data_IF_100174869964
#
_entry.id   IF_100174869964
#
_cell.length_a   1.000
_cell.length_b   1.000
_cell.length_c   1.000
_cell.angle_alpha   90.00
_cell.angle_beta   90.00
_cell.angle_gamma   90.00
#
_symmetry.space_group_name_H-M   'P 1'
#
loop_
_entity.id
_entity.type
_entity.pdbx_description
1 polymer ?
#
# COMPACT_ATOMS: atom_id res chain seq x y z
N UNK A 1 -8.79 -23.33 -4.86
CA UNK A 1 -8.02 -22.19 -6.15
C UNK A 1 -6.70 -23.33 -6.93
N UNK A 2 -6.33 -23.98 -5.51
CA UNK A 2 -5.23 -24.93 -5.54
C UNK A 2 -5.41 -25.70 -6.83
N UNK A 3 -6.24 -26.95 -6.77
CA UNK A 3 -6.70 -27.86 -7.30
C UNK A 3 -6.90 -26.98 -9.06
N UNK A 4 -7.14 -26.14 -8.85
CA UNK A 4 -7.58 -25.23 -10.38
C UNK A 4 -6.05 -25.26 -11.33
N UNK A 5 -4.98 -24.68 -10.53
CA UNK A 5 -4.36 -23.97 -10.68
C UNK A 5 -3.19 -25.06 -11.07
N UNK A 6 -3.27 -26.19 -10.31
CA UNK A 6 -2.28 -27.89 -11.15
C UNK A 6 -3.05 -28.27 -11.92
N UNK A 7 -4.33 -27.74 -12.42
CA UNK A 7 -4.60 -28.31 -13.95
C UNK A 7 -4.60 -27.42 -14.99
N UNK A 8 -3.63 -25.93 -14.74
CA UNK A 8 -3.07 -25.09 -15.84
C UNK A 8 -4.28 -23.89 -15.67
N UNK A 9 -5.24 -23.94 -14.71
CA UNK A 9 -6.08 -22.81 -14.79
C UNK A 9 -5.40 -21.68 -14.44
N UNK A 10 -5.91 -20.22 -14.70
CA UNK A 10 -5.54 -19.00 -13.73
C UNK A 10 -6.79 -18.99 -12.83
N UNK A 11 -6.87 -19.34 -11.64
CA UNK A 11 -8.05 -18.95 -10.51
C UNK A 11 -7.61 -17.90 -9.53
N UNK A 12 -8.66 -16.52 -9.60
CA UNK A 12 -8.79 -15.68 -9.41
C UNK A 12 -9.63 -15.82 -8.05
N UNK A 13 -8.87 -16.42 -6.69
CA UNK A 13 -10.09 -16.54 -5.31
C UNK A 13 -10.04 -15.32 -4.70
N UNK A 14 -11.00 -15.28 -4.14
CA UNK A 14 -11.69 -13.55 -3.35
C UNK A 14 -12.51 -13.49 -2.16
N UNK A 15 -12.04 -13.00 -1.31
CA UNK A 15 -12.85 -12.64 -0.09
C UNK A 15 -11.96 -11.33 0.65
N UNK A 16 -12.92 -11.29 1.54
CA UNK A 16 -12.00 -9.97 2.50
C UNK A 16 -10.74 -10.17 3.00
N UNK A 17 -10.31 -8.97 2.55
CA UNK A 17 -8.81 -8.75 3.21
C UNK A 17 -8.32 -9.83 3.91
N UNK A 18 -8.74 -9.57 5.57
CA UNK A 18 -8.63 -10.44 6.64
C UNK A 18 -9.26 -11.70 6.46
N UNK A 19 -9.73 -12.33 6.17
CA UNK A 19 -10.13 -13.88 5.64
C UNK A 19 -8.46 -14.44 4.59
N UNK A 20 -8.20 -13.22 3.34
CA UNK A 20 -7.59 -14.12 2.59
C UNK A 20 -6.08 -14.02 3.59
N UNK A 21 -5.44 -13.31 4.29
CA UNK A 21 -4.33 -13.27 4.84
C UNK A 21 -4.20 -13.94 5.98
N UNK A 22 -4.95 -13.83 7.42
CA UNK A 22 -4.98 -14.09 8.26
C UNK A 22 -5.67 -15.30 8.87
N UNK A 23 -6.64 -15.76 8.61
CA UNK A 23 -7.79 -16.58 8.23
C UNK A 23 -7.33 -17.85 7.80
N UNK A 24 -6.97 -17.44 6.15
CA UNK A 24 -6.10 -18.70 5.49
C UNK A 24 -4.25 -18.73 5.12
N UNK A 25 -3.98 -18.46 6.52
CA UNK A 25 -2.81 -17.87 6.07
C UNK A 25 -1.74 -19.47 6.19
N UNK A 26 -2.42 -20.16 6.52
CA UNK A 26 -1.42 -21.03 6.47
C UNK A 26 -1.38 -22.11 5.24
N UNK A 27 -3.36 -21.89 4.25
CA UNK A 27 -3.10 -22.54 3.39
C UNK A 27 -2.81 -21.20 1.93
N UNK A 28 -2.66 -20.47 2.45
CA UNK A 28 -1.73 -19.24 1.37
C UNK A 28 -0.32 -19.73 1.42
N UNK A 29 0.27 -19.71 2.46
CA UNK A 29 1.80 -19.97 2.88
C UNK A 29 1.92 -21.64 1.82
N UNK A 30 1.54 -22.91 2.29
CA UNK A 30 1.67 -23.78 1.30
C UNK A 30 1.51 -23.71 0.06
N UNK A 31 -0.21 -23.27 -0.34
CA UNK A 31 -0.37 -23.90 -1.99
C UNK A 31 0.61 -22.13 -2.69
N UNK A 32 0.41 -21.19 -2.05
CA UNK A 32 0.86 -20.20 -2.95
C UNK A 32 2.47 -19.84 -2.64
N UNK A 33 3.00 -19.72 -1.40
CA UNK A 33 4.42 -19.25 -0.68
C UNK A 33 5.20 -20.52 -1.15
N UNK A 34 4.93 -21.62 -0.57
CA UNK A 34 6.06 -23.09 -0.58
C UNK A 34 5.68 -23.73 -2.41
N UNK A 35 4.52 -24.00 -2.50
CA UNK A 35 4.42 -25.15 -3.81
C UNK A 35 4.51 -23.58 -5.07
N UNK A 36 4.37 -22.59 -4.90
CA UNK A 36 4.12 -21.75 -5.98
C UNK A 36 3.32 -21.40 -7.01
N UNK A 37 2.29 -21.77 -7.04
CA UNK A 37 1.12 -22.15 -7.71
C UNK A 37 0.71 -20.33 -7.45
N UNK A 38 0.08 -20.27 -9.05
CA UNK A 38 0.22 -19.01 -9.47
C UNK A 38 -1.53 -18.91 -9.26
N UNK A 39 -1.81 -18.72 -8.17
CA UNK A 39 -3.04 -18.13 -7.86
C UNK A 39 -3.02 -16.87 -7.64
N UNK A 40 -4.21 -16.23 -8.29
CA UNK A 40 -4.08 -15.11 -7.65
C UNK A 40 -5.58 -14.95 -6.40
N UNK A 41 -4.92 -14.44 -5.39
CA UNK A 41 -5.75 -14.77 -4.09
C UNK A 41 -6.15 -12.58 -3.93
N UNK A 42 -7.16 -11.92 -3.94
CA UNK A 42 -7.89 -11.08 -4.11
C UNK A 42 -8.48 -10.82 -2.39
N UNK A 43 -7.77 -10.00 -2.20
CA UNK A 43 -8.34 -9.47 -0.71
C UNK A 43 -8.82 -8.03 -0.93
N UNK A 44 -10.48 -8.53 -0.84
CA UNK A 44 -11.15 -6.84 -0.61
C UNK A 44 -11.35 -6.55 0.62
N UNK A 45 -12.01 -5.13 0.33
CA UNK A 45 -11.95 -4.25 1.48
C UNK A 45 -10.87 -4.50 2.51
N UNK A 46 -9.78 -4.33 2.42
CA UNK A 46 -8.52 -3.86 3.09
C UNK A 46 -8.60 -3.02 3.91
N UNK A 47 -7.75 -2.34 4.86
CA UNK A 47 -7.36 -1.26 5.39
C UNK A 47 -8.91 -1.25 6.15
N UNK A 48 -9.71 -0.03 6.07
CA UNK A 48 -10.91 0.26 7.19
C UNK A 48 -11.75 0.32 6.29
N UNK A 49 -11.81 0.12 4.75
CA UNK A 49 -13.40 -0.04 3.94
C UNK A 49 -14.58 -0.87 4.52
N UNK A 50 -14.57 -1.73 5.53
CA UNK A 50 -15.61 -2.29 6.26
C UNK A 50 -15.69 -1.74 7.67
N UNK A 51 -15.21 -0.12 8.10
CA UNK A 51 -14.90 -0.09 9.42
C UNK A 51 -16.24 -0.21 10.30
N UNK A 52 -17.52 -0.13 9.50
CA UNK A 52 -18.67 -0.24 10.46
C UNK A 52 -18.94 -1.80 11.03
N UNK A 53 -18.13 -2.97 10.65
CA UNK A 53 -17.91 -4.26 11.29
C UNK A 53 -16.68 -4.38 12.61
N UNK A 54 -16.39 -3.13 12.79
CA UNK A 54 -15.20 -3.35 13.72
C UNK A 54 -13.55 -3.80 13.08
N UNK A 55 -12.93 -3.97 14.55
CA UNK A 55 -11.85 -4.88 13.92
C UNK A 55 -11.35 -6.01 13.74
N UNK A 56 -12.64 -6.68 13.89
CA UNK A 56 -12.34 -8.57 13.06
C UNK A 56 -13.20 -8.43 11.31
N UNK A 57 -13.24 -7.28 11.04
CA UNK A 57 -13.56 -7.34 9.61
C UNK A 57 -12.39 -6.00 8.63
N UNK A 58 -11.89 -5.46 9.72
CA UNK A 58 -10.72 -4.91 9.35
C UNK A 58 -9.39 -5.07 8.83
N UNK A 59 -8.69 -5.22 7.97
CA UNK A 59 -7.66 -5.35 7.66
C UNK A 59 -6.13 -4.64 7.58
N UNK A 60 -5.58 -4.57 8.68
CA UNK A 60 -4.48 -3.90 8.72
C UNK A 60 -3.43 -4.24 9.10
N UNK A 61 -2.95 -5.84 8.63
CA UNK A 61 -2.23 -6.64 9.19
C UNK A 61 -1.47 -7.37 7.66
N UNK A 62 -2.63 -7.50 6.54
CA UNK A 62 -2.87 -8.65 5.97
C UNK A 62 -1.21 -8.04 4.89
N UNK A 63 -0.38 -6.66 4.76
CA UNK A 63 0.74 -6.44 3.89
C UNK A 63 1.91 -7.14 4.93
N UNK A 64 1.29 -7.37 5.89
CA UNK A 64 2.58 -7.71 7.25
C UNK A 64 3.01 -9.43 7.06
N UNK A 65 1.41 -9.80 7.23
CA UNK A 65 1.53 -11.50 6.65
C UNK A 65 1.99 -11.61 4.96
N UNK A 66 1.31 -11.08 3.92
CA UNK A 66 1.97 -11.51 2.80
C UNK A 66 3.42 -11.15 2.67
N UNK A 67 3.77 -10.42 3.04
CA UNK A 67 5.04 -10.01 2.65
C UNK A 67 6.18 -10.78 3.08
N UNK A 68 5.76 -11.28 4.57
CA UNK A 68 6.67 -12.81 5.05
C UNK A 68 6.78 -13.78 4.54
N UNK A 69 5.53 -14.50 3.24
CA UNK A 69 5.85 -15.11 2.55
C UNK A 69 6.50 -15.34 1.21
N UNK A 70 7.41 -15.91 1.30
CA UNK A 70 8.67 -16.46 -0.07
C UNK A 70 7.42 -15.88 -1.34
N UNK A 71 8.18 -15.83 -2.57
CA UNK A 71 6.92 -15.63 -3.83
C UNK A 71 6.12 -15.13 -4.36
N UNK A 72 5.30 -14.79 -2.95
CA UNK A 72 4.10 -13.65 -3.20
C UNK A 72 4.19 -12.42 -3.53
N UNK A 73 4.07 -11.87 -4.77
CA UNK A 73 3.76 -11.30 -5.47
C UNK A 73 2.71 -9.76 -4.74
N UNK A 74 2.76 -9.35 -4.34
CA UNK A 74 1.54 -7.72 -3.71
C UNK A 74 1.39 -6.97 -4.65
N UNK A 75 0.23 -6.67 -4.81
CA UNK A 75 -0.06 -5.95 -5.76
C UNK A 75 -1.26 -4.95 -4.88
N UNK A 76 -1.26 -3.42 -4.66
CA UNK A 76 -1.90 -2.44 -3.82
C UNK A 76 -2.32 -1.22 -4.63
N UNK A 77 -3.36 -1.44 -5.83
CA UNK A 77 -3.35 -0.58 -6.77
C UNK A 77 -4.40 0.79 -5.68
N UNK A 78 -3.76 2.17 -6.63
CA UNK A 78 -4.33 2.86 -6.18
C UNK A 78 -5.79 3.56 -6.45
N UNK A 79 -6.28 2.97 -7.38
CA UNK A 79 -7.70 3.14 -7.76
C UNK A 79 -8.38 2.45 -8.83
N UNK A 80 -9.48 2.53 -9.26
CA UNK A 80 -9.85 1.15 -9.68
C UNK A 80 -9.17 1.20 -11.85
N UNK A 81 -8.55 2.29 -11.97
CA UNK A 81 -8.16 1.87 -13.36
C UNK A 81 -7.01 1.77 -13.02
N UNK A 82 -5.86 1.57 -11.97
CA UNK A 82 -4.97 0.76 -12.00
C UNK A 82 -5.00 -0.60 -11.36
N UNK A 83 -6.31 -0.96 -10.76
CA UNK A 83 -6.78 -1.96 -10.03
C UNK A 83 -7.33 -3.00 -11.70
N UNK A 84 -7.84 -2.73 -12.63
CA UNK A 84 -7.65 -3.15 -13.95
C UNK A 84 -6.41 -3.57 -14.54
N UNK A 85 -5.38 -2.98 -14.80
CA UNK A 85 -3.96 -3.03 -15.21
C UNK A 85 -3.40 -4.03 -14.45
N UNK A 86 -3.92 -3.93 -13.13
CA UNK A 86 -2.99 -4.72 -11.96
C UNK A 86 -3.61 -6.18 -12.32
N UNK A 87 -5.37 -6.10 -12.21
CA UNK A 87 -5.84 -7.51 -12.97
C UNK A 87 -5.27 -8.34 -13.94
N UNK A 88 -5.24 -7.23 -14.86
CA UNK A 88 -4.43 -7.95 -16.55
C UNK A 88 -3.56 -8.26 -15.84
N UNK A 89 -2.54 -7.68 -15.57
CA UNK A 89 -1.02 -7.85 -15.85
C UNK A 89 -0.92 -9.54 -14.83
N UNK A 90 -1.72 -9.40 -13.48
CA UNK A 90 -1.48 -10.55 -12.88
C UNK A 90 -1.67 -11.37 -13.15
N UNK A 91 -3.23 -11.67 -14.45
CA UNK A 91 -3.09 -13.10 -14.91
C UNK A 91 -2.50 -13.71 -15.93
N UNK A 92 -1.55 -12.51 -16.73
CA UNK A 92 -0.32 -12.46 -17.16
C UNK A 92 1.22 -12.98 -16.75
N UNK A 93 1.30 -13.41 -15.23
CA UNK A 93 2.13 -13.62 -14.73
C UNK A 93 2.13 -15.26 -14.50
N UNK A 94 3.04 -16.04 -14.48
CA UNK A 94 2.85 -17.37 -13.44
C UNK A 94 3.78 -17.35 -12.32
N UNK A 95 3.24 -16.82 -11.32
CA UNK A 95 3.85 -16.26 -10.02
C UNK A 95 1.69 -16.32 -9.10
N UNK A 96 2.48 -16.55 -7.91
CA UNK A 96 1.26 -16.48 -6.50
C UNK A 96 1.06 -14.50 -6.62
N UNK A 97 -0.04 -13.96 -6.76
CA UNK A 97 -0.27 -12.73 -7.20
C UNK A 97 -1.25 -12.70 -5.63
N UNK A 98 -0.92 -11.77 -4.15
CA UNK A 98 -2.18 -10.77 -3.60
C UNK A 98 -2.29 -9.44 -4.32
N UNK A 99 -3.84 -9.56 -4.61
CA UNK A 99 -3.99 -8.10 -4.97
C UNK A 99 -4.81 -7.91 -4.03
N UNK A 100 -4.20 -6.20 -3.00
CA UNK A 100 -5.21 -5.64 -2.69
C UNK A 100 -5.61 -4.70 -2.68
N UNK A 101 -7.07 -4.37 -2.33
CA UNK A 101 -8.40 -3.75 -2.71
C UNK A 101 -8.59 -2.63 -1.55
N UNK A 102 -8.03 -1.87 -1.33
CA UNK A 102 -8.20 -0.58 -0.24
C UNK A 102 -9.62 0.24 -0.73
N UNK A 103 -9.93 1.04 0.30
CA UNK A 103 -10.99 1.98 0.17
C UNK A 103 -11.71 1.92 0.31
N UNK A 104 -13.12 3.32 -0.27
CA UNK A 104 -14.47 3.19 -0.70
C UNK A 104 -14.86 2.93 -1.66
N UNK A 105 -16.50 2.66 -2.30
CA UNK A 105 -16.99 2.50 -3.33
C UNK A 105 -16.66 3.98 -4.07
N UNK A 106 -16.15 5.10 -3.74
CA UNK A 106 -16.50 6.44 -3.84
C UNK A 106 -15.28 6.86 -3.77
N UNK A 107 -13.71 5.93 -4.04
CA UNK A 107 -12.59 6.35 -3.88
C UNK A 107 -12.21 6.89 -5.16
N UNK A 108 -11.53 8.13 -4.52
CA UNK A 108 -10.94 9.13 -6.21
C UNK A 108 -10.25 8.12 -6.94
N UNK A 109 -10.61 9.42 -8.16
CA UNK A 109 -9.48 8.90 -9.36
C UNK A 109 -8.01 8.91 -9.19
N UNK A 110 -7.23 8.15 -9.23
CA UNK A 110 -5.64 8.72 -9.79
C UNK A 110 -4.86 8.84 -11.21
N UNK A 111 -5.55 7.99 -11.47
CA UNK A 111 -4.93 7.55 -13.01
C UNK A 111 -5.73 8.00 -14.07
N UNK A 112 -6.51 9.50 -14.25
CA UNK A 112 -7.73 9.82 -15.13
C UNK A 112 -7.14 9.83 -16.78
N UNK A 113 -5.85 9.31 -17.16
CA UNK A 113 -5.88 9.01 -18.20
C UNK A 113 -4.98 7.43 -18.56
N UNK A 114 -4.65 7.09 -19.70
CA UNK A 114 -3.65 5.90 -20.18
C UNK A 114 -3.01 5.75 -19.37
N UNK A 115 -2.37 5.27 -18.63
CA UNK A 115 -0.71 4.90 -18.39
C UNK A 115 0.10 3.29 -18.34
N UNK A 116 1.35 2.77 -18.21
CA UNK A 116 1.69 2.00 -18.47
C UNK A 116 2.03 1.50 -17.07
N UNK A 117 1.20 0.11 -16.54
CA UNK A 117 1.53 -0.55 -15.36
C UNK A 117 2.18 -1.37 -15.66
N UNK A 118 3.67 -1.77 -14.84
CA UNK A 118 4.64 -2.93 -14.91
C UNK A 118 4.57 -3.10 -13.49
N UNK A 119 4.09 -4.94 -13.23
CA UNK A 119 4.63 -5.18 -11.84
C UNK A 119 6.07 -4.59 -11.22
N UNK A 120 6.50 -4.13 -10.15
CA UNK A 120 7.64 -4.38 -9.70
C UNK A 120 8.36 -2.87 -10.12
N UNK A 121 7.37 -1.49 -10.65
CA UNK A 121 8.01 -0.76 -11.02
C UNK A 121 6.72 0.40 -10.29
N UNK A 122 7.32 1.58 -9.93
CA UNK A 122 6.69 2.57 -8.57
C UNK A 122 6.32 3.26 -10.14
N UNK A 123 5.55 4.31 -9.92
CA UNK A 123 4.94 5.45 -10.79
C UNK A 123 5.42 6.89 -10.01
N UNK A 124 6.21 7.54 -10.61
CA UNK A 124 6.08 8.96 -9.94
C UNK A 124 5.00 10.18 -10.56
N UNK A 125 3.91 10.31 -9.71
CA UNK A 125 2.69 11.24 -9.76
C UNK A 125 3.01 12.54 -9.94
N UNK A 126 4.12 12.81 -9.30
CA UNK A 126 4.28 14.41 -8.64
C UNK A 126 5.89 14.68 -8.05
N UNK A 127 6.48 15.49 -9.23
CA UNK A 127 7.39 15.64 -9.20
C UNK A 127 7.97 16.63 -7.71
N UNK A 128 8.87 16.69 -7.02
CA UNK A 128 9.46 17.77 -5.71
C UNK A 128 10.59 17.42 -5.24
N UNK A 129 11.32 18.51 -4.63
CA UNK A 129 12.62 18.19 -4.24
C UNK A 129 12.90 18.06 -2.46
N UNK A 130 11.87 18.72 -1.79
CA UNK A 130 12.24 18.56 -0.25
C UNK A 130 11.88 17.25 0.52
N UNK A 131 10.86 16.47 0.14
CA UNK A 131 9.86 15.63 0.27
C UNK A 131 10.09 14.75 -0.41
N UNK A 132 10.12 13.24 -0.07
CA UNK A 132 9.45 12.53 -0.90
C UNK A 132 8.21 11.68 -0.38
N UNK A 133 6.95 11.08 -0.89
CA UNK A 133 5.53 10.72 -0.21
C UNK A 133 5.79 9.27 -1.11
N UNK A 134 5.71 8.22 -0.46
CA UNK A 134 5.51 6.71 -1.20
C UNK A 134 4.41 6.63 -0.62
N UNK A 135 3.51 6.25 -0.97
CA UNK A 135 2.39 5.56 -0.79
C UNK A 135 1.75 4.08 -1.31
N UNK A 136 0.53 3.79 -1.34
CA UNK A 136 0.04 2.27 -2.21
C UNK A 136 -1.35 2.40 -2.22
N UNK A 137 -1.86 1.59 -2.80
CA UNK A 137 -3.76 1.84 -2.38
C UNK A 137 -4.36 3.36 -2.31
N UNK A 138 -5.51 3.19 -1.26
CA UNK A 138 -6.51 3.99 -1.69
C UNK A 138 -5.29 5.57 -0.95
N UNK A 139 -4.30 4.90 -0.26
CA UNK A 139 -3.32 6.23 0.09
C UNK A 139 -2.68 7.03 -1.22
N UNK A 140 -3.02 6.65 -2.24
CA UNK A 140 -1.97 7.48 -3.10
C UNK A 140 -2.61 8.90 -3.47
N UNK A 141 -4.19 9.35 -3.65
CA UNK A 141 -4.82 10.04 -3.56
C UNK A 141 -4.43 11.01 -2.26
N UNK A 142 -4.32 10.67 -1.37
CA UNK A 142 -4.06 11.15 0.23
C UNK A 142 -2.75 11.79 0.29
N UNK A 143 -1.74 11.10 -0.48
CA UNK A 143 -0.62 11.58 -0.85
C UNK A 143 -0.30 13.08 -1.99
N UNK A 144 -0.99 12.51 -2.92
CA UNK A 144 -1.12 13.61 -3.65
C UNK A 144 -1.72 15.35 -2.96
N UNK A 145 -2.96 14.81 -2.31
CA UNK A 145 -3.36 15.73 -1.53
C UNK A 145 -2.61 16.43 -0.28
N UNK A 146 -2.04 15.60 0.35
CA UNK A 146 -1.34 16.01 1.31
C UNK A 146 0.42 16.89 0.51
N UNK A 147 0.64 16.65 -0.74
CA UNK A 147 1.72 17.22 -1.14
C UNK A 147 1.07 18.75 -1.61
N UNK A 148 -0.36 18.53 -2.45
CA UNK A 148 -0.75 20.06 -2.79
C UNK A 148 -0.76 21.29 -1.63
N UNK A 149 -1.21 20.68 -0.50
CA UNK A 149 -1.24 21.09 1.15
C UNK A 149 0.40 21.86 1.47
N UNK A 150 1.62 20.85 1.63
CA UNK A 150 2.67 21.11 1.84
C UNK A 150 3.08 21.85 0.89
N UNK A 151 3.10 22.58 -0.61
CA UNK A 151 3.72 23.08 -1.58
C UNK A 151 2.92 24.44 -1.06
N UNK A 152 1.71 24.62 -0.76
CA UNK A 152 1.19 26.31 -0.43
C UNK A 152 1.92 26.49 1.33
N UNK A 153 2.31 25.65 1.93
CA UNK A 153 2.65 25.81 2.87
C UNK A 153 4.74 26.16 2.61
N UNK A 154 5.15 26.16 1.12
CA UNK A 154 6.57 26.32 0.77
C UNK A 154 7.18 25.01 0.81
N UNK A 155 6.59 23.56 1.06
CA UNK A 155 7.68 22.42 1.01
C UNK A 155 7.24 21.36 -0.22
N UNK A 156 8.00 21.64 -0.95
CA UNK A 156 8.18 20.56 -1.86
C UNK A 156 8.58 19.34 -2.14
N UNK A 157 6.75 18.87 -2.35
CA UNK A 157 7.06 17.25 -2.54
C UNK A 157 6.93 15.98 -3.61
N UNK A 158 7.49 15.53 -3.77
CA UNK A 158 7.20 14.10 -4.69
C UNK A 158 6.32 13.24 -4.38
N UNK A 159 5.55 12.76 -5.25
CA UNK A 159 4.33 11.86 -4.87
C UNK A 159 4.75 10.40 -5.70
N UNK A 160 5.50 9.11 -5.11
CA UNK A 160 5.15 7.48 -5.98
C UNK A 160 4.30 6.84 -5.50
N UNK A 161 3.61 6.43 -6.59
CA UNK A 161 2.74 4.93 -6.39
C UNK A 161 3.53 4.11 -6.35
N UNK A 162 3.76 3.31 -5.48
CA UNK A 162 4.04 2.13 -5.10
C UNK A 162 3.55 0.95 -4.41
N UNK A 163 3.39 0.00 -5.66
CA UNK A 163 2.96 -1.21 -5.41
C UNK A 163 3.39 -2.40 -4.83
N UNK A 164 4.42 -2.01 -3.42
CA UNK A 164 5.28 -2.92 -3.01
C UNK A 164 6.84 -3.28 -4.05
N UNK A 165 7.37 -2.39 -4.75
CA UNK A 165 8.14 -2.39 -5.37
C UNK A 165 9.12 -1.12 -4.63
N UNK A 166 10.50 -2.05 -3.96
CA UNK A 166 11.54 -1.22 -3.58
C UNK A 166 12.84 -0.58 -4.24
N UNK A 167 12.58 -0.62 -5.51
CA UNK A 167 13.44 -0.48 -6.38
C UNK A 167 13.66 1.51 -6.76
N UNK A 168 12.50 1.94 -6.45
CA UNK A 168 12.13 3.33 -6.34
C UNK A 168 12.18 3.98 -4.96
N UNK A 169 13.24 2.68 -4.00
CA UNK A 169 13.40 3.69 -2.91
C UNK A 169 14.86 4.49 -2.61
N UNK A 170 15.68 3.90 -3.83
CA UNK A 170 16.51 5.03 -4.40
C UNK A 170 16.65 6.27 -4.56
N UNK A 171 15.85 6.60 -5.31
CA UNK A 171 15.26 7.87 -5.98
C UNK A 171 14.85 8.93 -5.27
N UNK A 172 13.66 7.91 -4.10
CA UNK A 172 13.29 9.01 -2.96
C UNK A 172 14.36 9.24 -1.76
N UNK A 173 15.24 8.59 -1.88
CA UNK A 173 16.90 8.75 -1.18
C UNK A 173 17.18 10.05 -1.18
N UNK A 174 16.65 10.46 -2.65
CA UNK A 174 17.94 12.46 -2.58
C UNK A 174 16.98 12.97 -2.11
N UNK A 175 15.96 13.10 -1.42
CA UNK A 175 15.50 14.17 -1.13
C UNK A 175 15.46 14.31 0.51
N UNK A 176 15.35 14.96 1.00
CA UNK A 176 15.78 15.82 2.81
C UNK A 176 14.89 14.76 3.12
N UNK A 177 13.63 14.61 3.33
CA UNK A 177 12.60 13.48 4.56
C UNK A 177 12.10 12.56 3.44
N UNK A 178 11.91 11.43 3.36
CA UNK A 178 11.34 10.23 3.20
C UNK A 178 10.25 9.92 4.00
N UNK A 179 8.92 9.94 3.57
CA UNK A 179 7.88 9.69 3.83
C UNK A 179 7.11 8.25 3.17
N UNK A 180 5.99 7.51 4.32
CA UNK A 180 5.39 6.06 3.69
C UNK A 180 4.26 6.51 4.32
N UNK A 181 3.15 6.37 3.42
CA UNK A 181 1.93 6.25 3.73
C UNK A 181 1.04 5.49 3.33
N UNK A 182 0.71 4.81 4.19
CA UNK A 182 -0.62 3.51 3.94
C UNK A 182 -1.50 3.51 4.84
N UNK A 183 -3.00 2.70 3.98
CA UNK A 183 -3.98 2.16 4.96
C UNK A 183 -3.86 1.03 5.64
N UNK A 184 -2.68 0.88 6.28
CA UNK A 184 -2.25 -0.64 7.53
C UNK A 184 -1.88 0.21 8.47
N UNK A 185 -1.44 -1.33 9.66
CA UNK A 185 -0.62 -0.79 10.40
C UNK A 185 0.77 -0.72 9.90
N UNK A 186 1.39 0.82 10.79
CA UNK A 186 2.58 1.07 11.14
C UNK A 186 3.64 0.34 11.00
N UNK A 187 3.22 -1.07 11.61
CA UNK A 187 4.23 -2.21 11.86
C UNK A 187 3.96 -3.35 10.69
N UNK A 188 5.35 -3.45 10.06
CA UNK A 188 5.20 -4.98 8.71
C UNK A 188 4.84 -4.36 7.57
N UNK A 189 3.88 -2.64 7.46
CA UNK A 189 3.68 -3.24 6.14
C UNK A 189 4.63 -2.29 5.16
N UNK A 190 4.15 -1.15 4.50
CA UNK A 190 5.23 -0.39 3.56
C UNK A 190 5.89 0.29 4.05
N UNK A 191 5.94 1.41 4.76
CA UNK A 191 6.90 1.92 5.88
C UNK A 191 7.73 1.08 6.50
N UNK A 192 7.49 -0.15 7.16
CA UNK A 192 8.74 -1.12 7.30
C UNK A 192 9.66 -2.10 6.16
N UNK A 193 8.51 -2.29 4.95
CA UNK A 193 9.40 -2.73 3.77
C UNK A 193 10.60 -1.69 3.05
N UNK A 194 10.00 -0.28 3.75
CA UNK A 194 11.53 0.76 2.95
C UNK A 194 12.02 0.44 4.47
N UNK A 195 11.60 0.72 5.48
CA UNK A 195 12.94 0.81 6.91
C UNK A 195 13.89 0.09 6.46
N UNK A 196 13.95 -1.66 6.21
CA UNK A 196 14.37 -2.55 6.01
C UNK A 196 15.15 -2.81 4.14
N UNK A 197 15.20 -1.61 3.57
CA UNK A 197 16.10 -1.22 2.82
C UNK A 197 17.09 -0.21 3.11
N UNK A 198 16.52 0.61 4.20
CA UNK A 198 17.52 1.97 4.42
C UNK A 198 18.05 1.12 5.25
N UNK A 199 17.93 0.41 5.86
CA UNK A 199 18.64 -0.12 7.18
C UNK A 199 20.33 -0.60 6.16
N UNK A 200 20.09 -1.16 4.80
CA UNK A 200 20.95 -1.62 4.39
C UNK A 200 22.08 -0.41 3.47
N UNK A 201 21.61 0.91 3.87
CA UNK A 201 22.24 2.27 3.22
C UNK A 201 23.11 2.74 4.27
N UNK A 202 24.61 3.23 4.36
CA UNK A 202 25.11 4.07 5.24
C UNK A 202 24.46 5.16 5.41
N UNK A 203 24.14 5.51 4.38
CA UNK A 203 23.59 7.16 4.19
C UNK A 203 22.29 7.19 3.86
N UNK A 204 21.18 7.39 4.66
CA UNK A 204 19.79 8.18 3.63
C UNK A 204 19.21 8.92 4.40
N UNK A 205 18.22 9.82 3.79
CA UNK A 205 16.92 10.73 4.65
C UNK A 205 16.82 10.27 5.89
N UNK A 206 15.89 11.08 7.11
CA UNK A 206 15.28 10.34 7.99
C UNK A 206 13.76 10.08 7.29
N UNK A 207 13.41 9.06 8.10
CA UNK A 207 12.24 8.09 7.39
C UNK A 207 10.99 8.30 8.23
N UNK A 208 9.68 9.14 8.00
CA UNK A 208 8.79 8.88 8.95
C UNK A 208 7.30 8.01 8.04
N UNK A 209 6.78 6.94 8.95
CA UNK A 209 5.92 6.17 8.85
C UNK A 209 4.71 6.70 9.10
N UNK A 210 3.84 6.79 7.85
CA UNK A 210 2.32 7.35 8.40
C UNK A 210 1.51 5.86 7.80
N UNK A 211 0.84 5.07 9.18
CA UNK A 211 -0.06 4.49 8.75
C UNK A 211 -0.91 4.50 10.12
N UNK A 212 -1.95 3.46 10.53
CA UNK A 212 -2.73 2.97 11.40
C UNK A 212 -1.96 2.48 12.44
N UNK A 213 -1.98 3.33 13.83
CA UNK A 213 -1.68 3.37 15.04
C UNK A 213 -1.67 1.72 15.48
N UNK A 214 -0.61 1.38 16.16
CA UNK A 214 -0.82 -0.24 16.84
C UNK A 214 -1.74 -0.48 18.36
N UNK A 215 -2.98 0.08 17.79
CA UNK A 215 -4.09 0.24 18.59
C UNK A 215 -5.07 -0.78 17.62
N UNK A 216 -6.03 -1.66 18.13
CA UNK A 216 -7.26 -1.82 17.55
C UNK A 216 -8.05 -0.57 17.74
N UNK A 217 -8.91 -0.08 15.63
CA UNK A 217 -9.89 1.12 16.09
C UNK A 217 -11.21 0.63 16.67
N UNK A 218 -11.79 1.62 17.41
CA UNK A 218 -13.60 1.10 17.32
C UNK A 218 -14.05 1.19 15.95
N UNK A 219 -15.37 0.21 15.66
CA UNK A 219 -16.34 0.41 14.48
C UNK A 219 -16.55 2.28 14.64
N UNK A 220 -16.40 2.14 13.28
CA UNK A 220 -16.78 3.52 12.49
C UNK A 220 -17.22 3.54 10.75
N UNK A 221 -17.40 5.04 10.37
CA UNK A 221 -17.36 4.92 9.34
C UNK A 221 -16.00 4.94 8.45
N UNK A 222 -15.80 4.98 6.98
CA UNK A 222 -14.75 4.63 6.77
C UNK A 222 -13.94 6.23 6.77
N UNK A 223 -14.64 7.43 6.66
CA UNK A 223 -13.92 8.67 6.60
C UNK A 223 -13.65 8.97 7.92
N UNK A 224 -14.45 8.91 8.87
CA UNK A 224 -14.25 9.24 10.53
C UNK A 224 -13.00 7.81 11.33
N UNK A 225 -13.01 6.97 10.64
CA UNK A 225 -11.47 6.15 10.75
C UNK A 225 -10.07 6.52 10.19
N UNK A 226 -10.35 6.77 9.30
CA UNK A 226 -8.94 7.71 8.37
C UNK A 226 -8.60 8.70 9.19
N UNK A 227 -9.61 9.42 9.57
CA UNK A 227 -9.52 10.87 10.57
C UNK A 227 -9.11 10.98 11.67
N UNK A 228 -9.40 9.88 12.51
CA UNK A 228 -8.86 9.19 13.81
C UNK A 228 -7.54 8.91 13.97
N UNK A 229 -7.33 8.29 12.80
CA UNK A 229 -6.01 7.83 12.12
C UNK A 229 -5.36 7.97 11.91
N UNK A 230 -5.26 9.84 12.08
CA UNK A 230 -4.11 10.70 11.26
C UNK A 230 -4.28 10.71 9.44
N UNK A 231 -4.79 9.87 9.12
CA UNK A 231 -4.76 9.59 7.44
C UNK A 231 -5.64 10.09 6.13
N UNK A 232 -6.22 11.29 6.93
CA UNK A 232 -6.49 12.57 5.76
C UNK A 232 -5.74 13.34 5.39
N UNK A 233 -6.04 13.97 4.49
CA UNK A 233 -4.39 14.91 3.88
C UNK A 233 -3.71 15.40 4.28
N UNK A 234 -4.72 16.35 5.32
CA UNK A 234 -5.07 17.81 6.20
C UNK A 234 -3.58 17.00 7.13
N UNK A 235 -3.84 15.64 7.80
CA UNK A 235 -3.79 15.26 9.04
C UNK A 235 -1.87 14.91 8.09
N UNK A 236 -2.10 14.04 7.40
CA UNK A 236 -0.81 13.38 6.50
C UNK A 236 0.14 14.98 6.37
N UNK A 237 -0.49 16.02 5.87
CA UNK A 237 0.36 17.07 5.75
C UNK A 237 1.11 17.67 6.66
N UNK A 238 0.17 17.78 8.01
CA UNK A 238 0.46 18.29 8.97
C UNK A 238 1.32 17.83 9.80
N UNK A 239 1.24 16.43 9.91
CA UNK A 239 2.48 15.56 10.58
C UNK A 239 3.78 15.72 9.75
N UNK A 240 4.04 15.84 8.44
CA UNK A 240 5.05 15.89 7.40
C UNK A 240 6.01 17.10 7.61
N UNK A 241 5.03 18.45 7.79
CA UNK A 241 5.03 19.53 8.49
C UNK A 241 6.15 19.73 9.59
N UNK A 242 5.77 19.31 10.77
CA UNK A 242 5.88 19.43 11.93
C UNK A 242 7.53 18.36 11.62
N UNK A 243 7.62 17.09 11.45
CA UNK A 243 8.91 16.54 11.05
C UNK A 243 9.60 17.28 10.64
N UNK A 244 8.93 17.99 9.56
CA UNK A 244 10.18 18.62 8.41
C UNK A 244 11.07 19.70 9.14
N UNK A 245 9.86 20.34 9.95
CA UNK A 245 10.69 21.23 10.49
C UNK A 245 11.37 21.40 11.96
N UNK A 246 11.13 19.80 12.75
CA UNK A 246 12.11 19.33 13.60
C UNK A 246 13.08 18.97 13.24
N UNK A 247 13.66 18.71 12.00
CA UNK A 247 14.89 18.25 11.23
C UNK A 247 15.49 19.42 10.55
N UNK A 248 14.71 20.51 10.21
CA UNK A 248 15.87 21.11 9.41
C UNK A 248 15.22 22.89 9.20
#
# INVERSE_FOLDING_TARGET
AAGFAREGFVPFATTYATFASMRSADQVKVNMGYMGLPIKLVGLTAGFSVGVLGPTHMSLEDLAIMRALPNVVILSPADCTATVKATIAAAGIDAPVYLRLTGSMNNPIVYKEDFDFEIGKAIELRQGDDVAIIATGSMVHCALKAAEHLEAMGISASVLDMPLDITAVEAACKRKLLVTVEEHSIIGGLGSAVAEKLALKTIHPPHLIIGAPDVYPHAGDYVSLLDSCGLTPDKVAGKILETYKELF
#
